data_IF_895164563713
#
_entry.id   IF_895164563713
#
_cell.length_a   1.000
_cell.length_b   1.000
_cell.length_c   1.000
_cell.angle_alpha   90.00
_cell.angle_beta   90.00
_cell.angle_gamma   90.00
#
_symmetry.space_group_name_H-M   'P 1'
#
loop_
_entity.id
_entity.type
_entity.pdbx_description
1 polymer ?
#
# COMPACT_ATOMS: atom_id res chain seq x y z
N UNK A 1 -47.73 42.14 8.49
CA UNK A 1 -46.79 41.52 9.93
C UNK A 1 -46.80 40.29 10.77
N UNK A 2 -46.06 39.52 10.11
CA UNK A 2 -45.82 37.91 10.05
C UNK A 2 -44.29 38.01 10.37
N UNK A 3 -43.81 38.50 11.05
CA UNK A 3 -42.14 37.90 11.28
C UNK A 3 -42.02 38.11 12.91
N UNK A 4 -41.13 37.17 13.25
CA UNK A 4 -40.27 36.75 14.52
C UNK A 4 -40.54 36.74 15.79
N UNK A 5 -40.80 35.55 15.93
CA UNK A 5 -40.19 34.73 16.83
C UNK A 5 -39.65 33.33 16.83
N UNK A 6 -38.54 33.30 16.25
CA UNK A 6 -37.81 32.33 16.06
C UNK A 6 -36.87 32.09 17.60
N UNK A 7 -37.57 31.39 18.64
CA UNK A 7 -37.09 31.15 20.21
C UNK A 7 -35.42 31.20 19.90
N UNK A 8 -34.71 31.47 20.83
CA UNK A 8 -33.16 31.78 20.97
C UNK A 8 -32.88 30.46 21.31
N UNK A 9 -33.52 29.21 21.48
CA UNK A 9 -33.11 28.02 21.69
C UNK A 9 -32.82 27.39 20.41
N UNK A 10 -34.16 27.53 19.54
CA UNK A 10 -34.02 26.89 18.14
C UNK A 10 -32.71 27.57 17.35
N UNK A 11 -32.20 28.67 17.56
CA UNK A 11 -30.76 28.78 17.39
C UNK A 11 -29.77 28.13 17.46
N UNK A 12 -29.59 28.29 18.61
CA UNK A 12 -28.52 27.63 19.34
C UNK A 12 -28.00 25.87 18.95
N UNK A 13 -30.31 25.37 18.91
CA UNK A 13 -29.76 23.99 18.26
C UNK A 13 -29.47 24.17 16.94
N UNK A 14 -29.57 24.95 15.94
CA UNK A 14 -28.91 25.16 14.65
C UNK A 14 -27.45 25.36 14.88
N UNK A 15 -26.81 26.26 15.53
CA UNK A 15 -25.47 26.15 15.69
C UNK A 15 -24.57 24.80 16.20
N UNK A 16 -25.24 24.26 16.95
CA UNK A 16 -25.07 22.89 17.48
C UNK A 16 -24.62 21.81 16.74
N UNK A 17 -25.70 21.78 15.97
CA UNK A 17 -25.52 20.58 14.54
C UNK A 17 -24.81 21.22 13.48
N UNK A 18 -24.02 22.29 13.41
CA UNK A 18 -22.80 22.30 11.96
C UNK A 18 -21.91 22.09 12.70
N UNK A 19 -21.51 20.63 13.52
CA UNK A 19 -20.43 19.79 13.47
C UNK A 19 -20.41 18.98 12.06
N UNK A 20 -19.62 19.85 11.11
CA UNK A 20 -19.45 19.49 9.90
C UNK A 20 -18.50 18.14 10.22
N UNK A 21 -19.16 17.04 9.97
CA UNK A 21 -18.70 15.65 10.13
C UNK A 21 -17.10 15.71 9.12
N UNK A 22 -15.90 16.23 9.73
CA UNK A 22 -15.15 15.74 9.61
C UNK A 22 -14.23 14.71 9.39
N UNK A 23 -14.97 14.05 8.67
CA UNK A 23 -14.15 12.47 8.36
C UNK A 23 -13.57 12.41 7.22
N UNK A 24 -13.13 13.78 6.77
CA UNK A 24 -12.38 14.31 5.54
C UNK A 24 -11.50 13.47 5.58
N UNK A 25 -10.86 12.74 4.18
CA UNK A 25 -9.66 12.25 3.93
C UNK A 25 -8.74 13.23 4.32
N UNK A 26 -7.85 12.72 5.23
CA UNK A 26 -6.61 13.49 5.52
C UNK A 26 -5.54 12.72 5.15
N UNK A 27 -5.13 13.35 3.70
CA UNK A 27 -3.75 12.84 3.18
C UNK A 27 -2.17 12.61 4.17
N UNK A 28 -2.33 13.52 4.86
CA UNK A 28 -1.52 13.80 6.01
C UNK A 28 -0.38 14.87 5.30
N UNK A 29 -0.93 15.07 4.46
CA UNK A 29 0.49 16.58 3.57
C UNK A 29 0.51 17.57 4.39
N UNK A 30 1.89 18.11 4.37
CA UNK A 30 2.09 19.40 4.50
C UNK A 30 1.51 20.49 4.19
N UNK A 31 1.63 21.21 4.86
CA UNK A 31 0.37 22.73 4.44
C UNK A 31 0.92 23.52 2.94
N UNK A 32 0.12 23.58 2.36
CA UNK A 32 0.06 24.06 1.40
C UNK A 32 0.30 23.52 0.09
N UNK A 33 0.13 21.99 -0.04
CA UNK A 33 0.70 20.92 -0.60
C UNK A 33 -0.57 19.99 -1.14
N UNK A 34 -0.84 19.81 -2.63
CA UNK A 34 -2.07 18.80 -2.40
C UNK A 34 -1.94 17.59 -3.79
N UNK A 35 -0.87 17.29 -4.51
CA UNK A 35 -0.36 16.33 -5.14
C UNK A 35 0.59 15.60 -5.04
N UNK A 36 0.73 13.91 -5.05
CA UNK A 36 1.31 12.95 -5.03
C UNK A 36 1.86 12.57 -5.69
N UNK A 37 3.03 12.09 -6.35
CA UNK A 37 3.63 11.18 -7.48
C UNK A 37 3.79 10.11 -7.34
N UNK A 38 3.38 9.21 -8.65
CA UNK A 38 3.89 7.64 -8.13
C UNK A 38 5.14 7.65 -8.60
N UNK A 39 6.38 7.39 -8.16
CA UNK A 39 7.75 6.84 -8.75
C UNK A 39 8.03 5.71 -9.03
N UNK A 40 7.24 5.21 -9.66
CA UNK A 40 6.95 3.82 -10.11
C UNK A 40 8.80 2.94 -10.34
N UNK A 41 8.61 1.64 -9.82
CA UNK A 41 9.93 0.83 -9.37
C UNK A 41 11.59 2.05 -9.54
N UNK A 42 11.17 3.27 -9.03
CA UNK A 42 12.43 3.82 -8.59
C UNK A 42 12.95 3.21 -7.07
N UNK A 43 14.43 3.36 -6.89
CA UNK A 43 14.91 3.03 -6.32
C UNK A 43 15.21 3.90 -4.55
N UNK A 44 15.34 3.60 -3.60
CA UNK A 44 15.07 4.37 -2.27
C UNK A 44 15.76 5.71 -1.99
N UNK A 45 17.38 5.62 -2.52
CA UNK A 45 18.12 6.54 -2.58
C UNK A 45 18.09 7.56 -3.75
N UNK A 46 17.02 7.59 -4.76
CA UNK A 46 17.04 7.83 -6.06
C UNK A 46 15.63 8.72 -5.51
N UNK A 47 14.62 8.55 -4.65
CA UNK A 47 13.32 9.00 -4.30
C UNK A 47 13.99 9.79 -3.38
N UNK A 48 14.82 9.56 -2.46
CA UNK A 48 15.30 10.63 -1.62
C UNK A 48 15.50 11.88 -2.24
N UNK A 49 16.72 12.03 -3.01
CA UNK A 49 17.45 12.85 -3.63
C UNK A 49 15.70 13.92 -4.80
N UNK A 50 15.39 13.14 -4.98
CA UNK A 50 14.10 13.23 -5.77
C UNK A 50 12.94 14.76 -4.88
N UNK A 51 12.88 14.00 -3.51
CA UNK A 51 12.30 14.71 -2.40
C UNK A 51 13.13 16.00 -2.19
N UNK A 52 14.57 15.99 -2.17
CA UNK A 52 15.15 17.15 -1.79
C UNK A 52 15.30 18.04 -3.10
N UNK A 53 15.58 17.51 -4.19
CA UNK A 53 15.98 18.25 -5.38
C UNK A 53 15.05 19.03 -5.96
N UNK A 54 13.74 18.48 -6.21
CA UNK A 54 12.70 18.67 -7.07
C UNK A 54 10.88 18.27 -6.10
N UNK A 55 10.84 17.64 -5.14
CA UNK A 55 9.60 17.23 -4.92
C UNK A 55 9.24 18.68 -3.60
N UNK A 56 10.06 18.35 -2.79
CA UNK A 56 9.69 19.55 -1.69
C UNK A 56 9.94 21.22 -2.57
N UNK A 57 10.68 21.42 -3.21
CA UNK A 57 10.84 22.68 -3.50
C UNK A 57 9.50 22.86 -4.59
N UNK A 58 8.79 22.02 -4.84
CA UNK A 58 8.27 22.33 -6.00
C UNK A 58 6.73 22.16 -5.61
N UNK A 59 6.46 22.02 -4.36
CA UNK A 59 5.17 21.90 -3.52
C UNK A 59 4.30 20.55 -3.80
N UNK A 60 5.03 19.54 -4.31
CA UNK A 60 4.27 18.17 -4.16
C UNK A 60 4.53 17.65 -2.51
N UNK A 61 2.96 16.90 -2.40
CA UNK A 61 2.98 16.51 -0.84
C UNK A 61 3.65 15.19 -0.59
N UNK A 62 3.73 14.14 -1.62
CA UNK A 62 3.53 12.59 -1.45
C UNK A 62 4.46 11.71 -2.32
N UNK A 63 4.66 11.03 -2.14
CA UNK A 63 5.32 9.79 -3.36
C UNK A 63 4.16 8.41 -2.91
N UNK A 64 3.91 7.41 -3.50
CA UNK A 64 3.78 6.60 -4.17
C UNK A 64 4.78 5.53 -4.31
N UNK A 65 5.42 4.39 -3.50
CA UNK A 65 6.60 4.24 -3.84
C UNK A 65 5.94 2.42 -4.42
N UNK A 66 6.06 1.69 -4.60
CA UNK A 66 6.10 0.82 -5.44
C UNK A 66 6.59 -0.45 -3.98
N UNK A 67 5.87 -1.77 -3.87
CA UNK A 67 6.04 -2.56 -2.75
C UNK A 67 7.37 -2.93 -1.94
N UNK A 68 7.20 -2.17 -0.95
CA UNK A 68 8.35 -2.36 -0.04
C UNK A 68 9.12 -3.89 0.41
N UNK A 69 8.21 -4.74 0.56
CA UNK A 69 8.08 -5.96 1.38
C UNK A 69 8.99 -7.04 0.19
N UNK A 70 9.71 -8.08 0.98
CA UNK A 70 10.24 -8.99 0.01
C UNK A 70 9.70 -9.52 -1.14
N UNK A 71 9.52 -9.75 -2.35
CA UNK A 71 8.80 -10.25 -3.25
C UNK A 71 9.38 -11.17 -4.27
N UNK A 72 8.89 -12.02 -5.11
CA UNK A 72 9.62 -13.41 -6.27
C UNK A 72 10.55 -12.63 -6.93
N UNK A 73 11.48 -13.68 -6.96
CA UNK A 73 12.13 -13.41 -8.05
C UNK A 73 12.20 -13.82 -9.27
N UNK A 74 11.65 -13.49 -10.66
CA UNK A 74 10.99 -13.43 -12.39
C UNK A 74 12.24 -13.58 -13.19
N UNK A 75 12.33 -14.56 -13.88
CA UNK A 75 13.24 -14.22 -15.18
C UNK A 75 13.03 -13.41 -15.91
N UNK A 76 13.93 -12.00 -16.43
CA UNK A 76 13.84 -11.15 -17.08
C UNK A 76 13.02 -9.92 -16.07
N UNK A 77 13.16 -10.28 -14.98
CA UNK A 77 12.46 -9.13 -13.80
C UNK A 77 11.67 -7.97 -14.04
N UNK A 78 10.27 -8.77 -14.06
CA UNK A 78 9.26 -7.75 -15.09
C UNK A 78 8.20 -7.12 -13.86
N UNK A 79 8.28 -6.14 -14.04
CA UNK A 79 7.76 -5.22 -13.08
C UNK A 79 6.36 -5.69 -12.06
N UNK A 80 5.62 -6.66 -12.72
CA UNK A 80 4.26 -7.72 -11.43
C UNK A 80 5.23 -8.18 -10.60
N UNK A 81 6.73 -8.43 -10.84
CA UNK A 81 7.07 -9.18 -9.80
C UNK A 81 7.02 -9.26 -8.44
N UNK A 82 6.65 -7.74 -8.69
CA UNK A 82 7.06 -6.77 -6.92
C UNK A 82 5.29 -7.19 -6.49
N UNK A 83 4.54 -7.75 -7.42
CA UNK A 83 3.15 -7.89 -6.56
C UNK A 83 2.92 -9.56 -6.58
N UNK A 84 3.94 -10.14 -6.54
CA UNK A 84 3.80 -11.45 -5.46
C UNK A 84 4.44 -11.71 -4.52
N UNK A 85 4.43 -11.48 -3.05
CA UNK A 85 5.18 -11.18 -1.86
C UNK A 85 5.17 -12.53 -1.78
N UNK A 86 6.23 -12.87 -1.21
CA UNK A 86 7.03 -13.87 -0.38
C UNK A 86 7.45 -13.77 0.89
N UNK A 87 7.62 -12.75 1.30
CA UNK A 87 7.78 -12.31 3.38
C UNK A 87 7.48 -10.66 3.18
N UNK A 88 7.14 -10.21 4.58
CA UNK A 88 7.43 -8.91 4.91
C UNK A 88 8.83 -8.45 4.86
N UNK A 89 10.02 -8.82 4.68
CA UNK A 89 11.14 -8.36 4.70
C UNK A 89 11.16 -7.15 3.61
N UNK A 90 11.64 -5.89 4.29
CA UNK A 90 12.30 -4.80 3.71
C UNK A 90 13.11 -4.86 2.41
N UNK A 91 13.25 -5.85 1.63
CA UNK A 91 14.29 -6.17 1.21
C UNK A 91 13.77 -6.33 -0.55
N UNK A 92 14.40 -5.08 -1.51
CA UNK A 92 13.77 -5.20 -2.78
C UNK A 92 14.67 -4.96 -3.75
N UNK A 93 14.09 -5.06 -5.29
CA UNK A 93 15.10 -4.51 -6.02
C UNK A 93 15.35 -2.93 -5.87
N UNK A 94 14.64 -2.37 -5.41
CA UNK A 94 14.82 -0.56 -4.89
C UNK A 94 16.03 -0.28 -3.78
N UNK A 95 16.07 -1.10 -2.90
CA UNK A 95 17.00 -0.90 -1.88
C UNK A 95 16.20 -2.08 -0.67
N UNK A 96 17.21 -2.01 0.70
CA UNK A 96 16.94 -2.27 1.80
C UNK A 96 16.24 -1.81 2.85
N UNK A 97 15.88 -2.52 4.14
CA UNK A 97 15.34 -1.38 4.85
C UNK A 97 15.89 -0.21 5.74
N UNK A 98 17.15 -0.16 5.28
CA UNK A 98 18.08 1.19 5.86
C UNK A 98 17.75 2.29 5.23
N UNK A 99 18.10 1.65 4.06
CA UNK A 99 17.57 2.84 3.06
C UNK A 99 16.21 3.55 2.64
N UNK A 100 15.91 2.03 2.42
CA UNK A 100 13.98 2.93 3.05
C UNK A 100 14.21 3.82 3.94
N UNK A 101 14.13 3.35 5.17
CA UNK A 101 14.48 4.36 6.22
C UNK A 101 15.07 5.39 5.99
N UNK A 102 16.16 5.64 5.68
CA UNK A 102 16.55 6.83 4.88
C UNK A 102 15.85 7.92 4.22
N UNK A 103 15.48 7.03 3.32
CA UNK A 103 14.46 8.13 1.94
C UNK A 103 12.83 8.38 3.27
N UNK A 104 12.32 7.45 3.63
CA UNK A 104 11.22 7.66 4.45
C UNK A 104 12.02 9.27 5.19
N UNK A 105 12.89 9.44 6.01
CA UNK A 105 13.45 10.53 6.86
C UNK A 105 13.74 11.50 6.08
N UNK A 106 14.21 11.23 4.91
CA UNK A 106 14.95 12.70 4.01
C UNK A 106 13.61 13.46 3.30
N UNK A 107 12.26 12.38 2.44
CA UNK A 107 11.68 13.25 2.43
C UNK A 107 10.56 13.67 3.18
N UNK A 108 10.21 13.11 4.71
CA UNK A 108 9.72 13.73 5.56
C UNK A 108 10.21 14.98 5.94
N UNK A 109 11.77 15.22 6.25
CA UNK A 109 12.12 16.64 6.65
C UNK A 109 12.03 18.11 6.02
N UNK A 110 11.92 17.60 4.25
CA UNK A 110 11.19 18.43 3.56
C UNK A 110 10.20 18.22 3.30
N UNK A 111 8.89 17.57 3.87
CA UNK A 111 7.79 17.86 3.85
C UNK A 111 6.97 17.05 2.87
N UNK A 112 7.53 16.15 2.56
CA UNK A 112 7.05 15.73 1.18
C UNK A 112 7.16 13.65 2.09
N UNK A 113 5.83 13.43 2.06
CA UNK A 113 4.76 12.07 2.31
C UNK A 113 5.19 10.47 1.67
N UNK A 114 5.08 9.93 2.26
CA UNK A 114 5.29 8.75 1.62
C UNK A 114 3.92 7.30 1.83
N UNK A 115 4.00 6.93 0.81
CA UNK A 115 2.58 5.86 0.47
C UNK A 115 2.81 4.73 0.18
N UNK A 116 3.09 3.72 0.68
CA UNK A 116 3.52 2.29 0.52
C UNK A 116 2.17 1.72 -0.03
N UNK A 117 2.68 0.90 -1.18
CA UNK A 117 1.94 0.20 -1.93
C UNK A 117 1.93 -0.93 -1.34
N UNK A 118 1.09 -1.40 -0.61
CA UNK A 118 0.71 -2.62 0.21
C UNK A 118 0.18 -3.96 -0.15
N UNK A 119 0.81 -4.76 -0.63
CA UNK A 119 0.26 -6.29 -0.87
C UNK A 119 -0.12 -6.76 -0.34
N UNK A 120 -1.27 -7.06 0.48
CA UNK A 120 -1.58 -7.58 1.48
C UNK A 120 -2.70 -9.08 1.13
N UNK A 121 -3.53 -8.76 -0.02
CA UNK A 121 -4.36 -9.63 -0.31
C UNK A 121 -4.01 -11.30 -0.60
N UNK A 122 -2.67 -11.31 -1.41
CA UNK A 122 -2.22 -12.49 -1.57
C UNK A 122 -0.76 -13.22 -1.44
N UNK A 123 -0.15 -13.84 -1.55
CA UNK A 123 1.17 -14.33 -1.63
C UNK A 123 1.14 -14.33 -3.40
N UNK A 124 2.75 -15.27 -3.18
CA UNK A 124 3.28 -15.09 -5.05
C UNK A 124 2.41 -16.69 -5.69
N UNK A 125 2.41 -16.85 -6.93
CA UNK A 125 1.73 -17.88 -7.10
C UNK A 125 2.91 -19.31 -7.07
N UNK A 126 2.21 -20.17 -7.88
CA UNK A 126 2.93 -21.58 -8.30
C UNK A 126 3.67 -21.17 -8.84
N UNK A 127 5.32 -21.53 -8.67
CA UNK A 127 6.49 -21.72 -9.47
C UNK A 127 7.51 -22.47 -8.37
N UNK A 128 8.02 -23.28 -9.68
CA UNK A 128 9.76 -24.54 -8.87
C UNK A 128 10.29 -23.17 -8.42
N UNK A 129 11.14 -23.51 -7.17
CA UNK A 129 12.63 -23.16 -6.83
C UNK A 129 11.88 -21.27 -6.41
N UNK A 130 10.82 -21.07 -6.03
CA UNK A 130 10.21 -19.84 -5.74
C UNK A 130 11.53 -19.53 -4.47
N UNK A 131 12.41 -18.01 -5.25
CA UNK A 131 12.98 -17.21 -4.23
C UNK A 131 12.58 -15.54 -4.16
N UNK A 132 12.46 -15.18 -3.27
CA UNK A 132 13.02 -13.69 -3.08
C UNK A 132 14.03 -12.99 -3.26
N UNK A 133 13.00 -11.83 -2.90
CA UNK A 133 14.54 -10.64 -3.07
C UNK A 133 15.50 -10.63 -1.82
N UNK A 134 15.00 -10.94 -0.92
CA UNK A 134 16.00 -11.42 0.35
C UNK A 134 16.84 -12.53 0.32
N UNK A 135 15.96 -13.65 -0.46
CA UNK A 135 16.38 -14.61 -0.35
C UNK A 135 15.98 -15.63 0.29
N UNK A 136 14.90 -15.57 1.11
CA UNK A 136 14.04 -16.22 1.31
C UNK A 136 13.52 -17.62 0.44
N UNK A 137 13.20 -18.55 1.02
CA UNK A 137 12.47 -19.84 -0.27
C UNK A 137 10.91 -19.72 0.13
N UNK A 138 9.91 -20.48 -0.36
CA UNK A 138 8.96 -20.45 -0.27
C UNK A 138 8.51 -21.54 -1.55
N UNK A 139 7.35 -22.74 -1.20
CA UNK A 139 6.98 -23.14 -2.23
C UNK A 139 5.54 -22.91 -1.70
N UNK A 140 4.87 -21.80 -3.03
CA UNK A 140 3.77 -21.28 -3.16
C UNK A 140 2.83 -22.13 -3.95
N UNK A 141 3.08 -23.81 -4.32
CA UNK A 141 1.95 -24.53 -4.74
C UNK A 141 1.68 -25.31 -3.24
N UNK A 142 2.42 -25.46 -2.29
CA UNK A 142 1.69 -26.03 -1.07
C UNK A 142 1.66 -25.58 -0.30
N UNK A 143 1.37 -23.41 -0.91
CA UNK A 143 0.95 -22.39 0.47
C UNK A 143 1.87 -22.48 1.60
N UNK A 144 3.66 -22.51 1.40
CA UNK A 144 4.15 -22.27 1.94
C UNK A 144 5.23 -21.43 2.37
N UNK A 145 5.10 -20.25 2.94
CA UNK A 145 6.30 -19.26 2.85
C UNK A 145 6.57 -18.88 5.03
N UNK A 146 7.84 -20.02 4.67
CA UNK A 146 8.62 -19.96 6.28
C UNK A 146 8.61 -18.95 6.22
N UNK A 147 9.61 -17.56 5.76
CA UNK A 147 9.84 -16.58 6.35
C UNK A 147 8.94 -15.59 6.72
N UNK A 148 7.75 -15.87 6.82
CA UNK A 148 6.32 -15.04 6.99
C UNK A 148 6.36 -15.50 8.87
N UNK A 149 5.83 -16.37 9.32
CA UNK A 149 5.88 -18.12 8.60
C UNK A 149 4.58 -18.28 7.97
N UNK A 150 3.84 -18.10 7.06
CA UNK A 150 2.81 -18.94 6.73
C UNK A 150 2.61 -20.37 6.05
N UNK A 151 1.61 -20.98 6.79
CA UNK A 151 1.29 -22.31 6.07
C UNK A 151 -0.21 -22.35 5.42
N UNK A 152 -0.30 -23.45 4.57
CA UNK A 152 -1.87 -23.85 3.55
C UNK A 152 -3.10 -23.31 4.70
N UNK A 153 -2.75 -23.44 6.29
CA UNK A 153 -3.96 -22.81 7.27
C UNK A 153 -4.01 -21.61 6.81
N UNK A 154 -3.35 -20.37 6.22
CA UNK A 154 -3.41 -19.05 6.40
C UNK A 154 -3.87 -18.39 5.43
N UNK A 155 -4.56 -19.34 4.30
CA UNK A 155 -5.24 -18.94 2.76
C UNK A 155 -6.61 -19.61 2.67
N UNK A 156 -7.05 -19.00 1.91
CA UNK A 156 -8.55 -19.57 1.89
C UNK A 156 -8.56 -21.10 0.48
N UNK A 157 -9.47 -21.87 0.42
CA UNK A 157 -9.32 -23.11 0.01
C UNK A 157 -9.17 -22.73 -1.73
N UNK A 158 -7.97 -23.80 -2.34
CA UNK A 158 -7.91 -23.10 -3.80
C UNK A 158 -9.15 -22.91 -4.86
N UNK A 159 -9.17 -22.08 -5.47
CA UNK A 159 -10.46 -22.00 -6.72
C UNK A 159 -9.92 -20.54 -7.23
N UNK A 160 -10.15 -20.65 -8.79
CA UNK A 160 -9.72 -19.38 -9.30
C UNK A 160 -11.06 -18.47 -9.59
N UNK A 161 -10.73 -17.19 -9.58
CA UNK A 161 -11.24 -16.23 -10.14
C UNK A 161 -11.88 -16.34 -11.49
N UNK A 162 -13.34 -16.08 -12.03
CA UNK A 162 -13.86 -16.50 -13.18
C UNK A 162 -15.25 -15.76 -13.23
N UNK A 163 -15.55 -15.64 -11.94
CA UNK A 163 -17.16 -14.63 -12.09
C UNK A 163 -17.42 -13.09 -11.32
N UNK A 164 -16.70 -12.05 -11.80
CA UNK A 164 -16.63 -11.06 -11.25
C UNK A 164 -18.50 -10.23 -10.62
N UNK A 165 -19.58 -11.26 -10.96
CA UNK A 165 -20.67 -11.16 -10.11
C UNK A 165 -20.78 -11.58 -9.20
N UNK A 166 -19.88 -12.59 -8.77
CA UNK A 166 -19.93 -13.45 -7.24
C UNK A 166 -19.05 -12.63 -6.34
N UNK A 167 -19.39 -12.35 -5.35
CA UNK A 167 -18.32 -11.83 -4.86
C UNK A 167 -18.33 -12.23 -3.91
N UNK A 168 -18.21 -13.51 -3.39
CA UNK A 168 -17.69 -14.44 -2.65
C UNK A 168 -16.36 -14.84 -3.20
N UNK A 169 -16.50 -15.30 -4.52
CA UNK A 169 -15.75 -15.69 -5.57
C UNK A 169 -14.49 -14.77 -5.76
N UNK A 170 -15.11 -13.42 -5.62
CA UNK A 170 -13.81 -12.53 -5.74
C UNK A 170 -13.13 -12.36 -4.79
N UNK A 171 -13.81 -12.51 -3.17
CA UNK A 171 -13.03 -12.24 -2.13
C UNK A 171 -12.36 -13.39 -1.73
N UNK A 172 -12.65 -14.76 -2.32
CA UNK A 172 -11.78 -15.78 -1.46
C UNK A 172 -11.48 -16.95 -2.05
N UNK A 173 -11.06 -16.46 -3.52
CA UNK A 173 -10.22 -17.03 -4.24
C UNK A 173 -9.35 -16.49 -5.05
N UNK A 174 -8.31 -17.31 -5.82
CA UNK A 174 -6.81 -16.82 -6.15
C UNK A 174 -7.41 -16.36 -7.68
N UNK A 175 -6.99 -14.52 -7.21
CA UNK A 175 -6.83 -13.51 -8.39
C UNK A 175 -5.45 -14.47 -9.54
N UNK A 176 -5.81 -14.85 -10.33
CA UNK A 176 -4.84 -15.28 -11.66
C UNK A 176 -3.93 -16.30 -10.85
N UNK A 177 -4.56 -17.95 -9.79
CA UNK A 177 -3.36 -18.25 -8.95
C UNK A 177 -2.26 -17.52 -8.19
N UNK A 178 -2.54 -16.35 -7.61
CA UNK A 178 -1.61 -15.84 -6.57
C UNK A 178 -2.46 -15.98 -5.29
N UNK A 179 -1.80 -16.67 -4.21
CA UNK A 179 -2.19 -17.74 -3.22
C UNK A 179 -2.90 -16.51 -2.20
N UNK A 180 -4.09 -16.46 -1.91
CA UNK A 180 -5.30 -15.60 -1.20
C UNK A 180 -5.11 -16.14 0.17
N UNK A 181 -4.39 -14.84 0.44
CA UNK A 181 -4.73 -14.83 2.57
C UNK A 181 -6.08 -14.92 3.03
N UNK A 182 -6.63 -15.68 4.03
CA UNK A 182 -7.35 -15.39 4.56
C UNK A 182 -7.29 -14.37 6.15
N UNK A 183 -8.11 -13.14 5.91
CA UNK A 183 -7.46 -11.89 6.35
C UNK A 183 -8.16 -11.84 8.38
#
# INVERSE_FOLDING_TARGET
>A
MILTKISFSVLLFLLASSYQADAQFDPNYASGRTTMVHLFEWKWDDIAAECENFLGPKGYAGVQVSPVNENIVVPNRPWWERYQPISYVLTTRSGNEQQFANMVRRCNNVGVRIYVDAVFNHMAADRANARGTAGSTANPGSKSFPAVPYSSTDFHATCAINNYNDANEVRNCELVGLKDLDQ
#
